data_IF_283704947079
#
_entry.id   IF_283704947079
#
_cell.length_a   1.000
_cell.length_b   1.000
_cell.length_c   1.000
_cell.angle_alpha   90.00
_cell.angle_beta   90.00
_cell.angle_gamma   90.00
#
_symmetry.space_group_name_H-M   'P 1'
#
loop_
_entity.id
_entity.type
_entity.pdbx_description
1 polymer ?
#
# COMPACT_ATOMS: atom_id res chain seq x y z
N UNK A 1 -10.57 -21.15 11.11
CA UNK A 1 -10.96 -21.29 9.54
C UNK A 1 -10.73 -21.81 8.88
N UNK A 2 -10.32 -21.83 7.63
CA UNK A 2 -9.72 -22.38 5.91
C UNK A 2 -9.78 -21.13 5.54
N UNK A 3 -8.52 -20.56 5.08
CA UNK A 3 -7.72 -19.04 4.32
C UNK A 3 -7.22 -19.47 3.36
N UNK A 4 -8.02 -19.02 2.51
CA UNK A 4 -7.18 -19.28 0.77
C UNK A 4 -6.91 -17.73 0.21
N UNK A 5 -5.57 -18.27 0.35
CA UNK A 5 -4.56 -16.95 -0.58
C UNK A 5 -3.93 -17.02 -1.84
N UNK A 6 -3.96 -16.72 -2.51
CA UNK A 6 -3.06 -16.11 -3.77
C UNK A 6 -2.32 -15.56 -3.07
N UNK A 7 -1.01 -16.22 -3.84
CA UNK A 7 0.63 -15.58 -3.19
C UNK A 7 1.14 -15.19 -4.67
N UNK A 8 1.46 -13.82 -4.51
CA UNK A 8 2.34 -13.11 -5.53
C UNK A 8 3.52 -13.01 -5.20
N UNK A 9 4.66 -13.54 -5.21
CA UNK A 9 6.00 -13.36 -4.52
C UNK A 9 6.52 -12.42 -5.57
N UNK A 10 6.15 -11.93 -6.61
CA UNK A 10 6.69 -10.82 -7.69
C UNK A 10 8.14 -10.70 -7.70
N UNK A 11 8.71 -9.88 -7.71
CA UNK A 11 10.02 -9.38 -8.63
C UNK A 11 11.06 -8.61 -7.19
N UNK A 12 12.63 -9.37 -7.24
CA UNK A 12 13.30 -8.27 -6.50
C UNK A 12 13.50 -8.85 -5.10
N UNK A 13 13.46 -8.02 -4.37
CA UNK A 13 12.90 -8.03 -2.66
C UNK A 13 11.60 -9.11 -2.45
N UNK A 14 10.57 -8.87 -3.49
CA UNK A 14 9.08 -9.72 -3.18
C UNK A 14 9.50 -11.09 -2.56
N UNK A 15 10.21 -12.08 -3.42
CA UNK A 15 10.18 -13.45 -2.50
C UNK A 15 10.74 -13.36 -0.96
N UNK A 16 11.44 -12.97 -0.93
CA UNK A 16 12.14 -12.13 0.78
C UNK A 16 11.38 -12.20 1.49
N UNK A 17 10.68 -10.81 1.63
CA UNK A 17 10.17 -10.48 2.63
C UNK A 17 8.69 -11.03 2.38
N UNK A 18 7.67 -12.06 0.80
CA UNK A 18 6.85 -12.52 1.14
C UNK A 18 6.83 -13.85 2.02
N UNK A 19 7.67 -14.69 2.01
CA UNK A 19 8.66 -16.03 2.66
C UNK A 19 8.77 -15.08 4.35
N UNK A 20 8.72 -14.32 4.84
CA UNK A 20 8.46 -13.60 6.20
C UNK A 20 7.48 -13.91 6.31
N UNK A 21 6.81 -12.76 5.87
CA UNK A 21 5.19 -12.77 5.72
C UNK A 21 4.54 -14.12 5.93
N UNK A 22 4.54 -15.04 5.39
CA UNK A 22 3.88 -16.59 5.17
C UNK A 22 4.28 -16.92 6.72
N UNK A 23 5.47 -17.11 6.74
CA UNK A 23 6.12 -17.52 8.03
C UNK A 23 5.13 -16.98 9.28
N UNK A 24 5.30 -15.86 9.58
CA UNK A 24 4.88 -14.87 9.95
C UNK A 24 3.26 -15.54 10.74
N UNK A 25 2.06 -15.20 9.37
CA UNK A 25 1.06 -15.93 9.16
C UNK A 25 0.26 -17.29 9.25
N UNK A 26 1.73 -18.45 9.29
CA UNK A 26 1.60 -19.82 9.66
C UNK A 26 2.03 -19.82 11.17
N UNK A 27 2.57 -18.61 11.78
CA UNK A 27 2.69 -19.11 13.28
C UNK A 27 1.39 -18.59 14.64
N UNK A 28 1.07 -17.46 13.18
CA UNK A 28 -0.56 -16.90 14.10
C UNK A 28 -1.58 -17.96 13.22
N UNK A 29 -1.85 -19.03 11.93
CA UNK A 29 -2.32 -19.73 12.15
C UNK A 29 -2.19 -21.14 12.78
N UNK A 30 -1.28 -21.70 13.02
CA UNK A 30 -0.75 -22.74 14.37
C UNK A 30 -1.41 -21.95 15.85
N UNK A 31 -0.94 -21.06 16.41
CA UNK A 31 -1.92 -20.23 17.60
C UNK A 31 -3.34 -19.79 17.86
N UNK A 32 -3.80 -20.15 16.37
CA UNK A 32 -5.48 -19.67 16.94
C UNK A 32 -5.88 -20.77 16.11
N UNK A 33 -5.35 -21.39 15.60
CA UNK A 33 -6.25 -23.04 15.27
C UNK A 33 -7.12 -22.22 13.80
N UNK A 34 -6.40 -22.10 12.78
CA UNK A 34 -6.89 -21.78 11.38
C UNK A 34 -5.56 -22.63 10.74
N UNK A 35 -6.17 -23.24 9.48
CA UNK A 35 -5.61 -23.87 8.15
C UNK A 35 -5.05 -22.47 6.97
N UNK A 36 -4.32 -22.16 6.62
CA UNK A 36 -3.97 -21.22 5.40
C UNK A 36 -2.93 -22.19 3.99
N UNK A 37 -3.99 -21.86 2.98
CA UNK A 37 -3.44 -22.52 1.91
C UNK A 37 -3.08 -21.74 0.84
N UNK A 38 -2.10 -21.40 0.18
CA UNK A 38 -1.80 -20.62 -0.31
C UNK A 38 -1.43 -20.85 -2.45
N UNK A 39 -1.64 -20.45 -2.73
CA UNK A 39 -1.73 -20.51 -4.17
C UNK A 39 -0.97 -19.66 -5.11
N UNK A 40 0.30 -20.28 -5.33
CA UNK A 40 1.09 -19.43 -5.89
C UNK A 40 0.90 -18.68 -7.25
N UNK A 41 1.28 -17.61 -7.69
CA UNK A 41 0.42 -16.95 -8.80
C UNK A 41 1.67 -15.92 -9.12
N UNK A 42 2.16 -16.51 -10.55
CA UNK A 42 3.38 -15.41 -11.32
C UNK A 42 2.74 -14.19 -11.99
N UNK A 43 3.56 -13.18 -11.21
CA UNK A 43 3.02 -11.93 -12.05
C UNK A 43 4.35 -10.97 -12.30
N UNK A 44 4.36 -9.94 -13.02
CA UNK A 44 5.49 -8.92 -13.10
C UNK A 44 6.52 -9.45 -13.81
N UNK A 45 7.66 -9.31 -13.81
CA UNK A 45 9.03 -10.01 -14.54
C UNK A 45 9.37 -11.25 -14.31
N UNK A 46 8.90 -11.99 -13.09
CA UNK A 46 8.44 -13.11 -12.94
C UNK A 46 7.72 -14.05 -14.00
N UNK A 47 6.42 -13.59 -14.46
CA UNK A 47 5.59 -13.95 -15.64
C UNK A 47 6.05 -13.56 -16.44
N UNK A 48 6.52 -12.59 -17.28
CA UNK A 48 7.37 -11.79 -18.49
C UNK A 48 8.43 -13.39 -18.08
N UNK A 49 9.39 -13.53 -18.07
CA UNK A 49 10.58 -14.22 -18.14
C UNK A 49 9.61 -16.00 -17.88
N UNK A 50 9.08 -16.49 -17.69
CA UNK A 50 7.98 -17.52 -17.63
C UNK A 50 7.18 -18.00 -18.67
N UNK A 51 6.48 -16.54 -18.94
CA UNK A 51 5.00 -16.92 -19.72
C UNK A 51 5.07 -15.88 -20.67
N UNK A 52 6.06 -14.89 -20.82
CA UNK A 52 6.06 -13.74 -22.20
C UNK A 52 5.05 -12.88 -22.02
N UNK A 53 4.49 -12.50 -20.45
CA UNK A 53 3.21 -11.41 -20.25
C UNK A 53 3.54 -10.96 -19.24
N UNK A 54 3.52 -9.72 -18.40
CA UNK A 54 3.39 -9.68 -17.14
C UNK A 54 2.46 -10.10 -16.40
N UNK A 55 0.79 -10.86 -16.71
CA UNK A 55 0.21 -11.31 -16.09
C UNK A 55 -0.99 -12.13 -17.18
N UNK A 56 -0.64 -13.77 -17.03
CA UNK A 56 -1.75 -14.43 -17.62
C UNK A 56 -3.19 -14.64 -17.00
N UNK A 57 -4.32 -15.10 -17.63
CA UNK A 57 -5.66 -14.96 -17.64
C UNK A 57 -5.60 -16.23 -16.62
N UNK A 58 -5.05 -16.82 -16.46
CA UNK A 58 -5.13 -17.91 -15.30
C UNK A 58 -4.90 -17.74 -14.35
N UNK A 59 -3.61 -16.99 -13.95
CA UNK A 59 -3.50 -16.15 -12.81
C UNK A 59 -4.36 -15.28 -12.13
N UNK A 60 -5.17 -14.43 -13.59
CA UNK A 60 -6.01 -13.58 -13.17
C UNK A 60 -7.43 -14.72 -12.40
N UNK A 61 -7.88 -15.75 -12.78
CA UNK A 61 -8.13 -16.49 -12.61
C UNK A 61 -8.26 -17.27 -11.03
N UNK A 62 -6.45 -17.57 -11.01
CA UNK A 62 -6.71 -18.09 -9.32
C UNK A 62 -7.04 -17.33 -8.57
N UNK A 63 -6.55 -15.70 -8.52
CA UNK A 63 -6.85 -14.48 -7.82
C UNK A 63 -8.18 -14.73 -7.80
N UNK A 64 -8.80 -14.77 -8.79
CA UNK A 64 -10.16 -14.35 -8.13
C UNK A 64 -10.97 -15.67 -7.69
N UNK A 65 -10.28 -17.02 -7.51
CA UNK A 65 -10.74 -17.85 -6.65
C UNK A 65 -10.58 -18.17 -5.39
N UNK A 66 -9.90 -17.12 -4.38
CA UNK A 66 -8.93 -16.98 -3.80
C UNK A 66 -9.66 -16.27 -2.78
N UNK A 67 -9.76 -16.16 -1.40
CA UNK A 67 -10.25 -14.93 -0.25
C UNK A 67 -9.41 -13.52 -0.69
N UNK A 68 -8.20 -13.49 -0.80
CA UNK A 68 -7.46 -12.74 -0.77
C UNK A 68 -6.11 -12.96 -1.61
N UNK A 69 -5.64 -11.96 -1.87
CA UNK A 69 -4.14 -11.73 -2.88
C UNK A 69 -2.98 -11.10 -1.22
N UNK A 70 -1.76 -11.74 -1.18
CA UNK A 70 -1.06 -11.54 -0.82
C UNK A 70 0.12 -11.10 -1.81
N UNK A 71 0.60 -10.38 -1.64
CA UNK A 71 1.58 -9.78 -2.47
C UNK A 71 2.95 -9.07 -2.11
N UNK A 72 4.13 -9.35 -2.77
CA UNK A 72 5.36 -8.48 -2.74
C UNK A 72 5.53 -7.60 -3.38
N UNK A 73 6.28 -7.50 -4.32
CA UNK A 73 6.78 -6.12 -4.82
C UNK A 73 6.83 -6.64 -6.59
N UNK A 74 6.77 -5.86 -7.46
CA UNK A 74 6.97 -5.67 -8.84
C UNK A 74 7.80 -4.82 -9.23
N UNK A 75 8.21 -5.09 -10.50
CA UNK A 75 8.98 -4.45 -11.43
C UNK A 75 10.55 -4.59 -11.51
N UNK A 76 11.84 -3.66 -11.77
CA UNK A 76 12.85 -4.04 -11.35
C UNK A 76 13.81 -2.33 -12.27
N UNK A 77 14.97 -2.56 -12.47
CA UNK A 77 15.67 -1.36 -12.21
C UNK A 77 15.33 -0.99 -14.18
N UNK A 78 14.53 0.11 -14.20
CA UNK A 78 14.29 1.12 -15.54
C UNK A 78 15.33 0.99 -16.49
N UNK A 79 16.23 1.13 -16.05
CA UNK A 79 17.60 1.22 -16.65
C UNK A 79 18.59 -0.34 -17.41
N UNK A 80 18.51 -1.03 -17.00
CA UNK A 80 19.92 -2.31 -16.34
C UNK A 80 18.26 -3.56 -16.87
N UNK A 81 17.03 -3.66 -16.61
CA UNK A 81 16.07 -4.34 -16.46
C UNK A 81 15.50 -4.63 -18.21
N UNK A 82 15.12 -6.15 -18.45
CA UNK A 82 15.01 -6.36 -19.84
C UNK A 82 13.81 -5.63 -20.21
N UNK A 83 12.99 -6.42 -19.25
CA UNK A 83 11.58 -5.98 -19.63
C UNK A 83 11.27 -4.36 -19.61
N UNK A 84 12.08 -3.17 -19.46
CA UNK A 84 11.80 -2.32 -20.01
C UNK A 84 11.81 -1.87 -21.31
N UNK A 85 12.61 -2.33 -22.13
CA UNK A 85 12.56 -2.72 -23.64
C UNK A 85 11.49 -2.91 -24.22
N UNK A 86 10.62 -3.96 -23.71
CA UNK A 86 9.18 -4.24 -24.51
C UNK A 86 8.74 -3.09 -23.95
N UNK A 87 7.36 -3.60 -24.88
CA UNK A 87 6.23 -2.52 -25.28
C UNK A 87 6.08 -2.28 -23.86
N UNK A 88 5.03 -0.53 -23.59
CA UNK A 88 4.44 -0.36 -22.58
C UNK A 88 3.67 -1.32 -21.57
N UNK A 89 2.75 -2.28 -22.76
CA UNK A 89 1.62 -3.18 -22.07
C UNK A 89 2.22 -4.67 -21.58
N UNK A 90 3.68 -4.81 -22.04
CA UNK A 90 4.34 -5.85 -21.37
C UNK A 90 4.95 -5.90 -20.30
N UNK A 91 5.07 -4.35 -20.04
CA UNK A 91 6.24 -4.36 -18.43
C UNK A 91 5.22 -4.82 -17.12
N UNK A 92 6.72 -5.27 -16.58
CA UNK A 92 5.80 -5.47 -15.40
C UNK A 92 4.29 -4.74 -14.76
N UNK A 93 4.59 -3.51 -14.37
CA UNK A 93 3.68 -2.69 -13.78
C UNK A 93 2.08 -2.64 -14.52
N UNK A 94 2.30 -2.88 -16.01
CA UNK A 94 0.91 -3.55 -16.99
C UNK A 94 0.20 -4.76 -16.22
N UNK A 95 1.42 -5.64 -15.58
CA UNK A 95 0.55 -7.11 -15.05
C UNK A 95 -0.02 -6.33 -13.58
N UNK A 96 0.17 -5.47 -13.11
CA UNK A 96 -0.75 -4.95 -11.44
C UNK A 96 -1.58 -4.06 -12.18
N UNK A 97 -1.38 -3.41 -13.11
CA UNK A 97 -2.49 -2.31 -13.38
C UNK A 97 -3.66 -3.39 -13.61
N UNK A 98 -3.58 -4.37 -14.77
CA UNK A 98 -4.36 -5.74 -15.28
C UNK A 98 -4.94 -6.33 -14.25
N UNK A 99 -4.71 -6.88 -12.46
CA UNK A 99 -4.94 -7.23 -12.29
C UNK A 99 -5.88 -6.47 -11.28
N UNK A 100 -5.87 -5.55 -10.75
CA UNK A 100 -6.06 -4.35 -10.09
C UNK A 100 -7.45 -3.78 -10.17
N UNK A 101 -7.68 -3.41 -11.37
CA UNK A 101 -8.89 -3.30 -12.93
C UNK A 101 -9.87 -4.92 -12.75
N UNK A 102 -8.88 -6.19 -12.67
CA UNK A 102 -9.79 -7.07 -12.51
C UNK A 102 -10.26 -7.49 -11.52
N UNK A 103 -9.77 -6.92 -10.68
CA UNK A 103 -10.15 -7.46 -8.79
C UNK A 103 -10.83 -6.50 -8.80
N UNK A 104 -11.51 -5.22 -9.70
CA UNK A 104 -12.09 -3.98 -9.46
C UNK A 104 -11.29 -3.28 -7.60
N UNK A 105 -10.05 -3.18 -7.37
CA UNK A 105 -9.67 -3.02 -6.26
C UNK A 105 -9.30 -1.61 -6.29
N UNK A 106 -10.55 -0.73 -6.05
CA UNK A 106 -10.65 1.01 -5.91
C UNK A 106 -10.17 1.65 -4.85
N UNK A 107 -10.35 1.10 -3.55
CA UNK A 107 -10.03 1.54 -2.35
C UNK A 107 -8.51 0.92 -1.73
N UNK A 108 -7.66 1.96 -1.99
CA UNK A 108 -6.04 1.74 -1.52
C UNK A 108 -6.05 2.68 -0.21
N UNK A 109 -5.82 1.68 1.07
CA UNK A 109 -5.22 1.79 2.67
C UNK A 109 -4.41 1.89 2.74
N UNK A 110 -3.14 3.17 3.03
CA UNK A 110 -1.65 2.98 3.25
C UNK A 110 -2.12 3.73 4.54
N UNK A 111 -1.99 3.08 5.58
CA UNK A 111 -1.88 3.59 7.30
C UNK A 111 0.03 3.96 7.07
N UNK A 112 -0.16 5.66 8.01
CA UNK A 112 1.61 6.03 8.42
C UNK A 112 1.30 6.27 9.71
N UNK A 113 1.89 5.53 10.37
CA UNK A 113 2.01 5.37 11.55
C UNK A 113 3.81 5.57 12.06
N UNK A 114 3.82 6.28 12.86
CA UNK A 114 5.57 6.48 13.18
C UNK A 114 5.25 5.66 14.76
N UNK A 115 6.15 4.80 15.04
CA UNK A 115 6.34 4.00 15.99
C UNK A 115 7.19 5.18 17.08
N UNK A 116 6.93 5.00 18.14
CA UNK A 116 7.99 5.80 19.20
C UNK A 116 9.45 5.34 19.42
N UNK A 117 9.58 4.00 18.99
CA UNK A 117 10.55 3.63 18.76
C UNK A 117 11.80 4.18 17.62
N UNK A 118 10.75 4.54 16.83
CA UNK A 118 11.54 4.63 15.21
C UNK A 118 11.34 6.25 15.48
N UNK A 119 11.45 7.11 16.26
CA UNK A 119 11.23 8.18 16.33
C UNK A 119 12.80 9.05 15.89
N UNK A 120 13.62 8.45 16.04
CA UNK A 120 15.00 8.85 15.82
C UNK A 120 15.24 8.28 14.14
N UNK A 121 14.54 7.73 13.60
CA UNK A 121 14.60 7.46 12.41
C UNK A 121 13.78 8.23 11.54
N UNK A 122 12.78 9.44 11.74
CA UNK A 122 11.99 10.15 11.74
C UNK A 122 12.68 11.43 10.82
N UNK A 123 12.61 11.84 9.85
CA UNK A 123 13.62 12.96 9.41
C UNK A 123 12.83 14.37 9.86
N UNK A 124 12.32 14.36 10.59
CA UNK A 124 11.25 15.36 10.80
C UNK A 124 11.69 16.49 12.23
N UNK A 125 11.52 17.65 12.83
CA UNK A 125 12.16 17.96 13.81
C UNK A 125 11.73 17.14 15.21
N UNK A 126 12.71 16.90 15.98
CA UNK A 126 12.19 16.02 17.23
C UNK A 126 10.98 16.38 17.83
N UNK A 127 10.51 17.65 18.11
CA UNK A 127 9.39 17.88 18.52
C UNK A 127 8.20 17.24 17.53
N UNK A 128 8.08 17.11 16.53
CA UNK A 128 7.56 16.73 15.91
C UNK A 128 7.20 14.92 15.72
N UNK A 129 8.11 14.22 15.98
CA UNK A 129 8.51 13.30 15.92
C UNK A 129 8.33 12.62 17.24
N UNK A 130 8.18 13.32 18.56
CA UNK A 130 8.11 12.84 19.53
C UNK A 130 6.85 13.09 20.09
N UNK A 131 6.11 13.82 19.82
CA UNK A 131 4.28 13.78 19.63
C UNK A 131 3.74 12.83 19.04
N UNK A 132 4.39 12.20 17.73
CA UNK A 132 3.68 10.83 16.97
C UNK A 132 2.99 11.47 15.98
N UNK A 133 2.64 10.37 15.31
CA UNK A 133 1.35 10.61 14.32
C UNK A 133 0.54 9.08 13.72
N UNK A 134 -0.55 8.88 13.67
CA UNK A 134 -1.11 8.41 13.36
C UNK A 134 -2.13 8.40 12.59
N UNK A 135 -2.00 8.32 10.56
CA UNK A 135 -3.04 8.65 9.73
C UNK A 135 -3.30 7.44 8.71
N UNK A 136 -4.59 7.57 8.09
CA UNK A 136 -4.59 6.79 6.90
C UNK A 136 -4.52 7.72 5.61
N UNK A 137 -3.87 7.04 4.85
CA UNK A 137 -4.68 7.17 3.03
C UNK A 137 -5.26 6.95 3.02
N UNK A 138 -6.03 7.51 2.02
CA UNK A 138 -7.58 6.26 1.77
C UNK A 138 -7.45 6.96 -0.18
N UNK A 139 -6.88 6.07 -1.24
CA UNK A 139 -6.24 6.56 -2.32
C UNK A 139 -7.49 5.89 -3.07
N UNK A 140 -8.05 7.06 -3.80
CA UNK A 140 -8.81 5.96 -5.01
C UNK A 140 -7.71 5.06 -6.40
N UNK A 141 -7.76 4.01 -6.74
CA UNK A 141 -6.93 3.21 -7.25
C UNK A 141 -7.18 2.78 -8.79
N UNK A 142 -7.85 3.27 -9.21
CA UNK A 142 -8.39 2.35 -10.35
C UNK A 142 -9.13 3.25 -11.64
N UNK A 143 -9.28 5.06 -11.39
CA UNK A 143 -9.70 6.19 -11.99
C UNK A 143 -8.30 6.69 -12.42
N UNK A 144 -8.74 7.88 -12.12
CA UNK A 144 -7.96 9.19 -12.76
C UNK A 144 -6.14 9.07 -13.91
N UNK A 145 -5.95 9.74 -14.01
CA UNK A 145 -4.61 9.88 -14.89
C UNK A 145 -4.06 8.68 -15.05
N UNK A 146 -4.12 7.72 -14.22
CA UNK A 146 -3.18 6.40 -14.37
C UNK A 146 -4.42 5.46 -15.60
N UNK A 147 -5.50 5.68 -15.76
CA UNK A 147 -6.08 4.70 -16.28
C UNK A 147 -7.09 5.60 -17.28
N UNK A 148 -6.90 6.95 -17.69
CA UNK A 148 -7.10 7.51 -18.43
C UNK A 148 -6.63 7.04 -20.44
N UNK A 149 -7.14 8.02 -21.42
CA UNK A 149 -6.69 8.13 -22.64
C UNK A 149 -5.19 8.52 -22.46
N UNK A 150 -4.64 7.95 -23.06
CA UNK A 150 -3.23 8.57 -23.33
C UNK A 150 -2.83 8.34 -24.72
N UNK A 151 -2.00 9.51 -25.66
CA UNK A 151 -0.98 9.08 -26.60
C UNK A 151 -0.17 10.14 -27.07
N UNK A 152 0.68 9.78 -27.63
CA UNK A 152 1.62 10.94 -28.18
C UNK A 152 1.44 10.61 -30.04
N UNK A 153 1.55 11.83 -30.20
CA UNK A 153 1.45 12.72 -31.70
C UNK A 153 2.76 12.93 -32.39
N UNK A 154 3.01 13.17 -33.28
CA UNK A 154 3.83 14.15 -33.71
C UNK A 154 3.32 14.79 -35.25
N UNK A 155 3.59 16.17 -35.06
CA UNK A 155 3.19 17.02 -36.40
C UNK A 155 4.43 18.10 -36.23
N UNK A 156 4.57 18.68 -37.66
CA UNK A 156 5.79 19.38 -37.75
C UNK A 156 6.90 18.95 -37.51
N UNK A 157 7.50 17.59 -37.11
CA UNK A 157 8.69 17.38 -36.49
C UNK A 157 8.48 17.47 -34.73
N UNK A 158 7.31 18.22 -33.75
CA UNK A 158 7.59 18.56 -32.79
C UNK A 158 6.74 17.10 -32.53
N UNK A 159 7.07 16.26 -31.30
CA UNK A 159 6.02 15.71 -30.48
C UNK A 159 5.39 15.77 -29.30
N UNK A 160 4.04 16.01 -29.45
CA UNK A 160 2.76 15.82 -27.99
C UNK A 160 2.49 14.51 -27.38
N UNK A 161 2.71 14.70 -26.36
CA UNK A 161 2.49 13.60 -25.40
C UNK A 161 1.13 14.25 -24.56
N UNK A 162 -0.15 13.27 -24.34
CA UNK A 162 -1.33 13.95 -23.54
C UNK A 162 -1.75 12.59 -23.02
N UNK A 163 -2.14 13.04 -21.50
CA UNK A 163 -2.61 11.86 -21.03
C UNK A 163 -3.71 12.94 -20.54
N UNK A 164 -5.16 12.15 -20.06
CA UNK A 164 -6.24 12.39 -20.00
C UNK A 164 -7.19 12.06 -18.20
N UNK A 165 -6.60 12.77 -17.43
CA UNK A 165 -7.30 13.06 -16.02
C UNK A 165 -8.96 12.97 -16.15
N UNK A 166 -9.37 11.74 -15.94
CA UNK A 166 -11.06 11.76 -15.57
C UNK A 166 -11.05 10.96 -14.30
N UNK A 167 -12.17 11.44 -13.83
CA UNK A 167 -13.25 10.84 -12.49
C UNK A 167 -14.69 11.10 -12.93
N UNK A 168 -15.61 9.96 -12.83
CA UNK A 168 -17.13 10.17 -12.69
C UNK A 168 -17.52 10.18 -11.46
N UNK A 169 -18.97 10.33 -10.92
CA UNK A 169 -19.17 10.55 -9.70
C UNK A 169 -19.76 8.90 -8.88
N UNK A 170 -19.71 8.28 -9.79
CA UNK A 170 -19.60 6.94 -8.92
C UNK A 170 -18.10 6.74 -8.70
N UNK A 171 -17.37 6.50 -9.11
CA UNK A 171 -16.12 6.64 -8.67
C UNK A 171 -15.56 7.49 -7.76
N UNK A 172 -15.83 8.33 -7.23
CA UNK A 172 -15.67 9.40 -5.91
C UNK A 172 -16.36 9.05 -4.92
N UNK A 173 -17.80 8.83 -5.24
CA UNK A 173 -18.74 8.03 -4.27
C UNK A 173 -18.60 6.74 -3.60
N UNK A 174 -17.75 5.94 -4.04
CA UNK A 174 -17.37 4.61 -3.84
C UNK A 174 -16.23 5.19 -2.68
N UNK A 175 -15.11 5.87 -3.27
CA UNK A 175 -14.05 5.62 -2.57
C UNK A 175 -14.54 6.62 -0.95
N UNK A 176 -15.18 7.72 -2.06
CA UNK A 176 -15.54 8.98 -0.44
C UNK A 176 -16.25 7.76 0.84
N UNK A 177 -17.40 6.90 0.24
CA UNK A 177 -18.00 5.91 1.45
C UNK A 177 -17.15 5.18 2.01
N UNK A 178 -16.15 4.40 1.56
CA UNK A 178 -15.09 3.93 2.45
C UNK A 178 -14.15 4.92 3.37
N UNK A 179 -13.59 6.00 2.52
CA UNK A 179 -13.11 6.90 3.66
C UNK A 179 -13.54 7.17 4.95
N UNK A 180 -15.03 7.49 5.18
CA UNK A 180 -15.82 8.10 6.23
C UNK A 180 -16.27 6.52 6.79
N UNK A 181 -16.39 5.59 6.05
CA UNK A 181 -16.57 4.81 6.98
C UNK A 181 -15.60 4.22 7.94
N UNK A 182 -14.21 4.19 7.31
CA UNK A 182 -12.67 4.22 8.11
C UNK A 182 -12.45 5.70 9.05
N UNK A 183 -12.86 6.07 8.61
CA UNK A 183 -12.98 7.34 9.82
C UNK A 183 -13.54 7.40 11.18
N UNK A 184 -15.03 7.16 10.68
CA UNK A 184 -15.68 6.17 11.76
C UNK A 184 -15.18 5.35 12.52
N UNK A 185 -14.36 4.59 12.30
CA UNK A 185 -13.63 3.45 13.19
C UNK A 185 -12.63 4.17 13.45
N UNK A 186 -12.04 5.62 13.53
CA UNK A 186 -10.94 6.87 13.90
C UNK A 186 -11.09 7.61 14.22
N UNK A 187 -10.31 8.52 14.39
CA UNK A 187 -11.13 10.07 15.17
C UNK A 187 -11.66 10.67 15.01
N UNK A 188 -12.54 10.22 13.67
CA UNK A 188 -13.48 11.32 13.13
C UNK A 188 -13.37 12.35 12.11
N UNK A 189 -12.20 12.35 11.44
CA UNK A 189 -12.12 13.44 10.74
C UNK A 189 -12.08 12.87 9.48
N UNK A 190 -12.40 13.45 8.34
CA UNK A 190 -11.53 13.52 7.02
C UNK A 190 -10.94 14.28 6.54
N UNK A 191 -9.79 14.41 6.01
CA UNK A 191 -9.42 15.76 5.20
C UNK A 191 -9.06 15.27 3.80
N UNK A 192 -10.19 16.39 2.67
CA UNK A 192 -10.28 15.54 1.47
C UNK A 192 -9.28 16.64 0.60
N UNK A 193 -8.56 16.07 0.08
CA UNK A 193 -7.42 16.34 -0.84
C UNK A 193 -7.55 16.22 -2.38
N UNK A 194 -7.42 17.64 -2.92
CA UNK A 194 -7.74 17.59 -4.50
C UNK A 194 -6.70 18.81 -4.73
N UNK A 195 -7.15 19.30 -6.62
CA UNK A 195 -6.61 20.85 -6.83
C UNK A 195 -7.68 21.21 -7.64
N UNK A 196 -8.93 21.47 -6.42
CA UNK A 196 -10.27 22.45 -7.43
C UNK A 196 -10.10 23.67 -7.56
N UNK A 197 -9.15 24.61 -6.90
CA UNK A 197 -8.50 25.72 -7.62
C UNK A 197 -8.11 25.81 -9.13
N UNK A 198 -8.07 24.57 -9.73
CA UNK A 198 -7.56 24.69 -10.95
C UNK A 198 -8.28 23.39 -11.67
N UNK A 199 -8.19 22.22 -11.14
CA UNK A 199 -8.91 21.32 -12.01
C UNK A 199 -10.66 21.17 -12.06
N UNK A 200 -11.30 20.37 -13.14
CA UNK A 200 -12.81 20.22 -13.21
C UNK A 200 -12.84 19.10 -12.32
N UNK A 201 -11.96 17.82 -12.64
CA UNK A 201 -12.48 16.65 -11.99
C UNK A 201 -12.31 16.82 -10.43
N UNK A 202 -11.31 17.76 -9.69
CA UNK A 202 -11.17 18.15 -8.07
C UNK A 202 -12.81 19.21 -8.03
N UNK A 203 -13.13 19.44 -8.84
CA UNK A 203 -14.35 20.70 -8.24
C UNK A 203 -15.43 19.20 -8.13
N UNK A 204 -15.74 18.43 -9.11
CA UNK A 204 -16.53 17.25 -9.02
C UNK A 204 -16.15 16.20 -7.86
N UNK A 205 -14.85 16.38 -7.55
CA UNK A 205 -14.56 15.20 -6.12
C UNK A 205 -14.78 15.90 -5.46
N UNK A 206 -15.18 17.14 -5.03
CA UNK A 206 -15.20 17.94 -3.92
C UNK A 206 -16.52 17.86 -3.46
N UNK A 207 -17.61 18.35 -4.49
CA UNK A 207 -18.62 18.67 -4.38
C UNK A 207 -19.73 17.10 -4.45
N UNK A 208 -19.10 15.63 -4.79
CA UNK A 208 -19.51 14.22 -4.05
C UNK A 208 -19.26 13.99 -3.05
N UNK A 209 -17.83 14.27 -2.54
CA UNK A 209 -17.70 14.12 -1.04
C UNK A 209 -18.41 15.24 -0.23
N UNK A 210 -19.04 15.92 -0.68
CA UNK A 210 -19.54 16.92 0.45
C UNK A 210 -20.76 16.34 0.27
N UNK A 211 -21.77 15.42 -0.39
CA UNK A 211 -22.85 15.34 -0.79
C UNK A 211 -23.02 13.86 0.21
N UNK A 212 -21.60 12.74 -0.40
CA UNK A 212 -21.29 11.66 0.80
C UNK A 212 -21.32 12.03 2.55
N UNK A 213 -20.46 13.09 3.08
CA UNK A 213 -20.74 13.83 4.54
C UNK A 213 -21.50 13.98 5.03
N UNK A 214 -22.60 14.16 4.23
CA UNK A 214 -24.01 14.28 4.69
C UNK A 214 -25.08 13.24 5.38
N UNK A 215 -24.37 11.98 5.18
CA UNK A 215 -25.06 10.66 5.56
C UNK A 215 -23.96 10.53 6.76
N UNK A 216 -22.80 11.43 6.95
CA UNK A 216 -22.03 11.25 8.41
C UNK A 216 -21.69 11.93 9.30
N UNK A 217 -23.01 12.92 9.97
CA UNK A 217 -22.52 13.86 10.59
C UNK A 217 -21.69 13.77 11.47
N UNK A 218 -21.28 12.78 12.45
CA UNK A 218 -20.34 12.34 13.41
C UNK A 218 -18.67 12.78 13.08
N UNK A 219 -18.56 12.65 11.19
CA UNK A 219 -17.11 12.77 10.78
C UNK A 219 -16.92 14.47 10.57
N UNK A 220 -15.86 14.92 10.84
CA UNK A 220 -15.51 16.65 10.70
C UNK A 220 -14.87 16.54 9.12
N UNK A 221 -15.39 17.09 8.13
CA UNK A 221 -14.59 17.18 6.94
C UNK A 221 -14.29 18.11 6.51
N UNK A 222 -12.85 18.30 6.01
CA UNK A 222 -11.61 19.22 5.60
C UNK A 222 -11.73 19.24 3.94
N UNK A 223 -11.21 20.43 3.64
CA UNK A 223 -10.99 20.37 2.36
C UNK A 223 -9.27 20.82 2.32
N UNK A 224 -8.42 20.39 1.59
CA UNK A 224 -6.96 20.77 1.48
C UNK A 224 -6.80 20.99 -0.19
N UNK A 225 -6.24 21.29 -0.49
CA UNK A 225 -5.61 21.67 -1.73
C UNK A 225 -3.45 20.67 -1.30
N UNK A 226 -3.97 19.83 -2.66
CA UNK A 226 -2.65 18.71 -2.61
C UNK A 226 -1.33 19.51 -2.18
N UNK A 227 -0.82 20.76 -2.92
CA UNK A 227 0.11 21.23 -2.57
C UNK A 227 0.32 21.61 -1.19
N UNK A 228 -0.54 21.97 -0.54
CA UNK A 228 -0.76 22.82 1.14
C UNK A 228 -0.90 21.13 1.66
N UNK A 229 -1.38 20.35 1.16
CA UNK A 229 -1.07 18.49 2.10
C UNK A 229 -0.04 18.32 2.25
N UNK A 230 0.57 18.29 1.05
CA UNK A 230 2.25 18.18 0.95
C UNK A 230 3.13 19.17 1.97
N UNK A 231 2.40 20.11 1.92
CA UNK A 231 3.79 20.75 3.38
C UNK A 231 3.23 20.69 4.48
N UNK A 232 1.89 20.45 4.49
CA UNK A 232 1.54 19.96 6.18
C UNK A 232 1.79 18.70 6.63
N UNK A 233 1.94 17.16 5.54
CA UNK A 233 2.89 16.29 5.76
C UNK A 233 4.19 16.29 6.54
N UNK A 234 4.76 17.11 6.05
CA UNK A 234 5.98 17.72 6.80
C UNK A 234 6.12 18.66 7.81
N UNK A 235 5.24 19.42 8.40
CA UNK A 235 5.13 20.57 9.08
C UNK A 235 4.24 20.40 10.73
N UNK A 236 2.94 19.53 10.18
CA UNK A 236 2.57 18.53 11.41
C UNK A 236 1.49 17.62 11.03
N UNK A 237 2.26 16.22 10.79
CA UNK A 237 1.04 15.43 10.01
C UNK A 237 0.56 14.54 11.31
N UNK A 238 0.35 15.45 12.44
CA UNK A 238 -0.88 15.03 13.57
C UNK A 238 -2.04 15.13 13.84
N UNK A 239 -2.00 16.36 12.70
CA UNK A 239 -3.29 16.66 12.12
C UNK A 239 -4.59 15.97 11.37
N UNK A 240 -3.79 15.33 10.94
CA UNK A 240 -4.43 14.16 10.23
C UNK A 240 -4.95 12.92 10.63
N UNK A 241 -6.21 12.90 10.50
CA UNK A 241 -6.71 11.54 10.72
C UNK A 241 -7.11 10.15 9.19
N UNK A 242 -7.91 10.73 8.48
CA UNK A 242 -7.84 10.21 7.49
C UNK A 242 -7.83 11.29 5.96
N UNK A 243 -6.93 11.02 5.53
CA UNK A 243 -6.45 12.03 3.72
C UNK A 243 -6.99 11.05 2.91
N UNK A 244 -8.39 11.87 2.16
CA UNK A 244 -9.04 10.90 1.09
C UNK A 244 -8.49 11.83 -0.49
N UNK A 245 -8.43 11.14 -1.15
CA UNK A 245 -7.79 11.70 -2.40
C UNK A 245 -7.97 10.66 -3.44
N UNK A 246 -7.70 11.19 -4.60
CA UNK A 246 -7.54 10.72 -5.96
C UNK A 246 -6.53 10.20 -6.14
N UNK A 247 -5.81 9.17 -7.39
CA UNK A 247 -4.50 7.99 -7.40
C UNK A 247 -3.75 8.43 -7.45
N UNK A 248 -3.17 9.83 -8.25
CA UNK A 248 -2.05 10.13 -8.64
C UNK A 248 -1.81 11.06 -7.59
N UNK A 249 -2.39 12.01 -6.67
CA UNK A 249 -2.11 12.40 -5.49
C UNK A 249 -1.96 11.47 -4.30
N UNK A 250 -3.32 10.95 -4.31
CA UNK A 250 -2.36 9.49 -3.21
C UNK A 250 -1.60 9.06 -3.34
N UNK A 251 -0.71 8.36 -4.44
CA UNK A 251 0.49 8.19 -4.50
C UNK A 251 1.35 8.80 -4.18
N UNK A 252 1.71 9.86 -4.24
CA UNK A 252 2.65 11.07 -3.99
C UNK A 252 2.66 11.19 -2.59
N UNK A 253 1.43 11.87 -2.11
CA UNK A 253 1.33 12.01 -0.64
C UNK A 253 1.53 10.93 0.23
N UNK A 254 1.39 9.12 -0.04
CA UNK A 254 1.30 8.61 0.70
C UNK A 254 3.06 7.99 0.64
N UNK A 255 3.54 7.86 -0.51
CA UNK A 255 4.94 8.32 -0.74
C UNK A 255 5.93 8.85 0.13
N UNK A 256 5.56 10.09 0.41
CA UNK A 256 6.17 11.41 1.21
C UNK A 256 5.09 11.04 2.76
N UNK A 257 4.47 10.45 3.00
CA UNK A 257 4.17 10.08 4.47
C UNK A 257 4.68 9.35 4.69
N UNK A 258 5.27 8.11 4.37
CA UNK A 258 6.16 6.94 4.35
C UNK A 258 7.15 7.55 5.00
N UNK A 259 8.47 8.40 3.75
CA UNK A 259 9.52 8.92 4.83
C UNK A 259 9.62 9.60 5.86
N UNK A 260 8.05 10.40 6.18
CA UNK A 260 8.10 10.59 7.71
C UNK A 260 7.87 9.94 8.38
N UNK A 261 7.36 8.64 8.56
CA UNK A 261 7.68 7.32 9.64
C UNK A 261 8.84 6.85 9.58
N UNK A 262 9.56 7.65 8.68
CA UNK A 262 11.28 6.98 8.95
C UNK A 262 11.59 6.07 7.82
N UNK A 263 10.97 5.32 7.01
CA UNK A 263 10.97 4.42 6.09
C UNK A 263 10.05 3.75 5.59
N UNK A 264 9.78 3.53 4.21
CA UNK A 264 9.14 2.91 3.20
C UNK A 264 8.66 1.59 3.52
N UNK A 265 9.99 0.92 4.06
CA UNK A 265 9.92 -0.95 4.77
C UNK A 265 9.05 -1.22 5.93
N UNK A 266 8.14 0.39 6.50
CA UNK A 266 7.57 0.26 7.36
C UNK A 266 5.99 0.16 7.14
N UNK A 267 5.70 0.64 5.99
CA UNK A 267 4.72 1.04 5.38
C UNK A 267 3.82 0.08 4.74
N UNK A 268 2.56 -0.80 5.16
CA UNK A 268 1.64 -1.53 4.65
C UNK A 268 0.69 -0.94 3.82
N UNK A 269 -0.11 -1.82 3.28
CA UNK A 269 -1.14 -1.49 2.24
C UNK A 269 -2.21 -2.43 1.71
N UNK A 270 -3.13 -1.94 1.72
CA UNK A 270 -4.67 -3.04 1.20
C UNK A 270 -5.04 -2.16 0.34
N UNK A 271 -5.56 -3.16 -1.05
CA UNK A 271 -5.72 -2.77 -1.85
C UNK A 271 -7.44 -3.30 -1.82
N UNK A 272 -8.60 -2.63 -1.73
CA UNK A 272 -9.97 -3.30 -0.94
C UNK A 272 -10.66 -3.24 -2.53
N UNK A 273 -12.30 -3.93 -2.82
CA UNK A 273 -13.25 -3.69 -4.06
C UNK A 273 -14.16 -3.41 -2.51
N UNK A 274 -15.25 -3.38 -2.87
CA UNK A 274 -16.35 -3.33 -2.76
C UNK A 274 -17.38 -4.64 -1.56
N UNK A 275 -16.78 -5.59 -1.83
CA UNK A 275 -16.50 -6.50 -0.89
C UNK A 275 -15.49 -6.98 -0.20
N UNK A 276 -15.70 -7.85 0.51
CA UNK A 276 -14.30 -8.26 2.11
C UNK A 276 -13.16 -8.49 1.06
N UNK A 277 -12.97 -8.89 -0.42
CA UNK A 277 -11.80 -9.18 -0.87
C UNK A 277 -10.76 -7.83 -0.86
N UNK A 278 -9.92 -8.22 -1.31
CA UNK A 278 -8.66 -7.55 -1.13
C UNK A 278 -7.26 -8.16 -1.42
N UNK A 279 -6.37 -7.27 -2.01
CA UNK A 279 -4.78 -7.30 -2.13
C UNK A 279 -4.03 -6.71 -1.25
N UNK A 280 -3.00 -7.36 -0.80
CA UNK A 280 -2.14 -6.81 0.42
C UNK A 280 -0.82 -7.00 0.32
N UNK A 281 -0.17 -5.60 0.30
CA UNK A 281 0.96 -5.79 -0.67
C UNK A 281 1.86 -4.53 0.51
N UNK A 282 3.21 -4.47 0.57
CA UNK A 282 4.05 -3.22 0.89
C UNK A 282 3.63 -2.19 0.09
N UNK A 283 4.02 -0.87 0.67
CA UNK A 283 3.75 -0.08 -0.68
C UNK A 283 5.12 0.11 -1.30
N UNK A 284 6.44 -0.05 -0.97
CA UNK A 284 7.61 -0.01 -1.59
C UNK A 284 8.12 -1.18 -2.32
N UNK A 285 8.76 -0.45 -3.12
CA UNK A 285 9.51 -1.08 -4.73
C UNK A 285 10.09 -2.87 -4.85
N UNK A 286 10.43 -2.76 -5.36
CA UNK A 286 11.10 -4.29 -5.99
C UNK A 286 12.68 -4.17 -5.46
N UNK A 287 13.12 -3.01 -5.26
CA UNK A 287 14.60 -2.89 -4.26
C UNK A 287 15.38 -3.74 -5.43
N UNK A 288 15.80 -3.82 -6.52
CA UNK A 288 16.27 -4.58 -7.41
C UNK A 288 17.79 -4.71 -6.46
N UNK A 289 18.78 -3.77 -6.47
CA UNK A 289 19.87 -3.86 -6.03
C UNK A 289 20.04 -4.41 -4.45
N UNK A 290 19.31 -4.55 -3.61
CA UNK A 290 19.52 -5.48 -2.64
C UNK A 290 18.56 -6.57 -2.60
N UNK A 291 18.36 -7.27 -3.57
CA UNK A 291 17.51 -8.50 -4.13
C UNK A 291 18.78 -9.45 -3.86
N UNK A 292 18.48 -10.50 -2.92
CA UNK A 292 19.18 -11.75 -2.68
C UNK A 292 20.34 -11.34 -1.31
N UNK A 293 20.54 -10.44 -0.56
CA UNK A 293 21.36 -9.66 0.39
C UNK A 293 21.10 -10.05 1.73
N UNK A 294 19.37 -10.97 1.62
CA UNK A 294 18.80 -11.01 3.08
C UNK A 294 18.88 -9.51 3.75
N UNK A 295 18.72 -8.23 3.43
CA UNK A 295 18.67 -7.10 4.46
C UNK A 295 17.87 -6.03 3.98
N UNK A 296 16.70 -6.74 3.17
CA UNK A 296 15.06 -6.35 2.68
C UNK A 296 14.89 -5.91 4.43
N UNK A 297 13.99 -5.06 4.38
CA UNK A 297 12.86 -5.05 5.51
C UNK A 297 11.52 -5.62 5.45
N UNK A 298 11.08 -6.78 6.12
CA UNK A 298 9.84 -7.37 5.36
C UNK A 298 8.67 -6.66 6.48
N UNK A 299 8.49 -5.97 7.04
CA UNK A 299 7.53 -5.48 8.47
C UNK A 299 6.61 -4.92 7.56
N UNK A 300 7.13 -4.09 6.28
CA UNK A 300 5.56 -3.71 5.68
C UNK A 300 4.75 -4.72 5.34
N UNK A 301 5.70 -5.98 4.74
CA UNK A 301 4.31 -7.04 4.11
C UNK A 301 3.81 -7.66 4.91
N UNK A 302 4.62 -7.88 6.13
CA UNK A 302 3.90 -8.54 7.90
C UNK A 302 2.79 -7.62 7.97
N UNK A 303 2.85 -6.37 8.17
CA UNK A 303 2.07 -5.27 8.16
C UNK A 303 0.57 -5.18 7.56
N UNK A 304 1.29 -5.90 6.08
CA UNK A 304 -0.16 -5.94 5.63
C UNK A 304 -0.66 -7.61 5.09
N UNK A 305 -0.17 -8.06 5.55
CA UNK A 305 -0.88 -9.65 5.99
C UNK A 305 -1.28 -9.25 7.43
N UNK A 306 -1.44 -8.21 7.98
CA UNK A 306 -2.49 -8.23 9.19
C UNK A 306 -3.31 -7.93 8.92
N UNK A 307 -3.39 -6.80 7.98
CA UNK A 307 -4.71 -6.19 6.92
C UNK A 307 -5.47 -7.35 6.43
N UNK A 308 -4.81 -7.70 5.79
CA UNK A 308 -5.29 -8.49 5.40
C UNK A 308 -6.26 -10.02 6.11
N UNK A 309 -5.35 -9.97 7.71
CA UNK A 309 -6.53 -11.00 8.76
C UNK A 309 -7.90 -10.47 9.10
N UNK A 310 -7.34 -8.24 9.26
CA UNK A 310 -8.54 -7.28 9.80
C UNK A 310 -9.90 -7.18 8.82
N UNK A 311 -9.37 -7.28 7.16
CA UNK A 311 -10.43 -6.80 6.34
C UNK A 311 -10.76 -7.66 5.39
N UNK A 312 -10.24 -8.84 5.28
CA UNK A 312 -10.96 -9.71 4.60
C UNK A 312 -11.21 -11.01 5.61
N UNK A 313 -10.43 -11.56 6.34
CA UNK A 313 -11.15 -12.71 7.35
C UNK A 313 -11.83 -12.13 8.78
N UNK A 314 -11.83 -10.52 9.01
CA UNK A 314 -12.63 -10.31 10.29
C UNK A 314 -11.45 -11.00 11.58
N UNK A 315 -10.40 -11.14 11.38
CA UNK A 315 -9.56 -11.97 12.47
C UNK A 315 -8.94 -10.76 12.93
N UNK A 316 -9.47 -9.78 14.14
CA UNK A 316 -8.75 -8.80 14.77
C UNK A 316 -7.90 -8.76 15.22
N UNK A 317 -8.02 -9.79 16.38
CA UNK A 317 -7.26 -10.74 17.75
C UNK A 317 -6.27 -10.74 16.62
N UNK A 318 -6.05 -11.83 15.62
CA UNK A 318 -4.94 -12.63 15.19
C UNK A 318 -4.22 -11.27 13.89
N UNK A 319 -4.81 -9.89 13.84
CA UNK A 319 -4.09 -9.32 13.27
C UNK A 319 -3.55 -8.31 14.47
N UNK A 320 -4.14 -7.85 15.25
CA UNK A 320 -3.32 -7.18 16.52
C UNK A 320 -2.35 -8.51 17.07
N UNK A 321 -2.46 -9.62 16.96
CA UNK A 321 -1.14 -10.06 17.74
C UNK A 321 0.23 -9.72 16.70
N UNK A 322 0.28 -9.93 15.59
CA UNK A 322 0.88 -9.90 14.67
C UNK A 322 1.52 -7.77 14.37
N UNK A 323 0.29 -7.08 14.79
CA UNK A 323 0.61 -5.71 14.74
C UNK A 323 1.86 -5.77 16.47
N UNK A 324 0.88 -6.05 17.57
CA UNK A 324 1.80 -6.57 18.96
C UNK A 324 3.28 -7.13 18.37
N UNK A 325 3.30 -8.23 17.62
CA UNK A 325 4.92 -8.49 17.33
C UNK A 325 6.01 -7.38 17.10
N UNK A 326 5.58 -6.72 16.15
CA UNK A 326 6.01 -5.59 15.39
C UNK A 326 6.76 -4.74 16.37
N UNK A 327 5.53 -4.55 17.33
CA UNK A 327 6.11 -3.12 18.86
C UNK A 327 6.81 -3.72 19.50
N UNK A 328 6.84 -5.22 20.10
CA UNK A 328 7.76 -6.10 21.08
C UNK A 328 9.03 -5.59 19.91
N UNK A 329 8.69 -6.42 18.90
CA UNK A 329 10.29 -6.12 18.52
C UNK A 329 10.91 -5.30 17.97
N UNK A 330 10.26 -4.14 18.03
CA UNK A 330 10.98 -2.76 18.06
C UNK A 330 11.63 -2.35 19.53
N UNK A 331 10.58 -2.33 20.35
CA UNK A 331 11.04 -2.10 21.90
C UNK A 331 12.56 -3.09 22.21
N UNK A 332 12.35 -4.16 21.61
CA UNK A 332 13.58 -5.49 21.89
C UNK A 332 14.43 -4.71 21.49
N UNK A 333 14.95 -3.60 20.93
CA UNK A 333 15.92 -3.10 20.01
C UNK A 333 16.65 -3.41 18.68
N UNK A 334 15.94 -4.81 18.12
CA UNK A 334 16.16 -5.06 16.71
C UNK A 334 15.40 -4.03 15.84
N UNK A 335 16.76 -4.08 14.53
CA UNK A 335 17.00 -3.32 13.32
C UNK A 335 16.79 -4.15 12.04
N UNK A 336 16.29 -3.49 11.14
CA UNK A 336 16.89 -3.94 9.70
C UNK A 336 17.84 -2.78 9.27
N UNK A 337 18.56 -2.62 7.86
CA UNK A 337 19.40 -1.31 7.89
C UNK A 337 19.12 -0.18 7.73
N UNK A 338 17.36 -0.39 6.82
CA UNK A 338 16.62 1.28 6.93
C UNK A 338 15.80 1.81 7.91
N UNK A 339 15.74 0.82 9.06
CA UNK A 339 15.33 1.39 10.57
C UNK A 339 16.45 1.20 11.16
N UNK A 340 17.60 1.30 10.84
CA UNK A 340 18.58 1.28 12.47
C UNK A 340 19.22 2.69 13.09
N UNK A 341 19.34 2.69 14.09
CA UNK A 341 19.39 3.76 14.91
C UNK A 341 20.40 3.54 16.37
N UNK A 342 21.19 4.14 17.10
CA UNK A 342 22.22 3.88 17.78
C UNK A 342 21.86 3.00 18.69
N UNK A 343 22.77 2.34 19.42
CA UNK A 343 22.06 1.23 20.32
C UNK A 343 21.14 -0.20 20.09
N UNK A 344 20.85 -0.02 18.64
CA UNK A 344 19.91 -1.57 18.55
C UNK A 344 20.55 -2.24 17.64
N UNK A 345 20.61 -3.57 17.68
CA UNK A 345 21.19 -5.03 17.41
C UNK A 345 20.23 -4.87 15.42
N UNK A 346 20.90 -4.62 14.23
CA UNK A 346 20.81 -4.87 13.02
C UNK A 346 20.85 -6.11 13.10
N UNK A 347 19.69 -6.73 12.37
CA UNK A 347 18.87 -7.78 11.47
C UNK A 347 18.78 -7.97 9.99
N UNK A 348 18.81 -9.00 9.84
CA UNK A 348 18.36 -9.58 8.29
C UNK A 348 16.95 -9.75 8.26
N UNK A 349 16.60 -9.12 6.90
CA UNK A 349 15.16 -9.92 6.37
C UNK A 349 14.68 -11.74 7.13
N UNK A 350 15.61 -12.08 6.93
CA UNK A 350 15.26 -14.04 7.59
C UNK A 350 15.09 -13.75 9.18
N UNK A 351 16.17 -13.19 9.91
CA UNK A 351 16.30 -13.11 11.28
C UNK A 351 15.25 -12.13 11.48
N UNK A 352 14.81 -11.16 10.72
CA UNK A 352 13.51 -10.12 11.25
C UNK A 352 12.35 -11.14 11.24
N UNK A 353 12.13 -11.78 10.00
CA UNK A 353 10.63 -12.62 10.19
C UNK A 353 11.00 -13.67 11.35
N UNK A 354 12.01 -14.32 11.94
CA UNK A 354 11.83 -15.47 12.75
C UNK A 354 11.74 -14.74 14.03
N UNK A 355 12.40 -13.71 14.15
CA UNK A 355 11.94 -12.66 15.66
C UNK A 355 10.33 -12.26 15.90
N UNK A 356 9.70 -11.94 14.60
CA UNK A 356 8.19 -11.84 14.61
C UNK A 356 7.24 -12.70 14.76
N UNK A 357 7.54 -13.95 14.10
CA UNK A 357 6.92 -15.36 14.38
C UNK A 357 6.82 -15.95 16.07
N UNK A 358 8.61 -15.63 16.46
CA UNK A 358 8.66 -16.27 17.95
C UNK A 358 7.92 -15.22 18.83
N UNK A 359 7.40 -13.93 18.20
CA UNK A 359 6.49 -13.27 19.48
C UNK A 359 5.07 -13.27 19.58
N UNK A 360 4.38 -14.48 17.96
CA UNK A 360 3.05 -14.63 18.39
C UNK A 360 2.74 -15.66 19.51
N UNK A 361 2.58 -15.54 20.06
CA UNK A 361 1.52 -16.88 21.07
C UNK A 361 0.15 -16.90 21.12
#
# INVERSE_FOLDING_TARGET
>A
MKLNIACIKGDGIGPEIVTQAQKVLNRVAQCYGHEIVYTDVLMGGASIDACGVPLTDEAVAAAKASDAVLMGSIGGNTTTSPWYKLAPELRPEAGLLKLRKSLNLFANLRPALLYPELSDACPLKKEISDAGFDMMIMRELTGGLYFGERHTTEENGVRKAVDTLVYDENEIRRIAIKGFDIAMKRRKKVTSVDKANVLDSSRLWRKVVEEVAKDYPEVALEHMLVDNCAMQLVKDPAQFDVILTENMFGDILSDEASMVTGSIGMLSSASLNDTKFGLYEPSHGSAPDIAGKDIANPIATVLSAAMMLRFTFDLDREADAMEKAVKEILKKGYRTSDIMSEGCTLVGCTKMGDLLAAEIE
#
